data_IF_736414042423
#
_entry.id   IF_736414042423
#
_cell.length_a   1.000
_cell.length_b   1.000
_cell.length_c   1.000
_cell.angle_alpha   90.00
_cell.angle_beta   90.00
_cell.angle_gamma   90.00
#
_symmetry.space_group_name_H-M   'P 1'
#
loop_
_entity.id
_entity.type
_entity.pdbx_description
1 polymer ?
#
# COMPACT_ATOMS: atom_id res chain seq x y z
N UNK A 1 -6.45 -10.58 -25.60
CA UNK A 1 -7.09 -10.73 -25.03
C UNK A 1 -6.85 -10.27 -23.73
N UNK A 2 -5.64 -11.30 -23.04
CA UNK A 2 -4.97 -11.14 -21.95
C UNK A 2 -3.77 -9.56 -22.26
N UNK A 3 -3.17 -9.61 -23.42
CA UNK A 3 -2.53 -8.27 -23.58
C UNK A 3 -3.50 -6.78 -22.75
N UNK A 4 -4.58 -6.75 -23.34
CA UNK A 4 -5.98 -5.87 -22.85
C UNK A 4 -6.09 -5.87 -21.76
N UNK A 5 -6.19 -6.89 -20.61
CA UNK A 5 -6.24 -7.03 -19.68
C UNK A 5 -5.69 -6.91 -18.40
N UNK A 6 -4.06 -7.35 -18.70
CA UNK A 6 -2.96 -6.99 -18.47
C UNK A 6 -2.92 -5.02 -18.85
N UNK A 7 -2.81 -4.38 -19.57
CA UNK A 7 -2.67 -3.17 -20.03
C UNK A 7 -3.84 -2.56 -18.95
N UNK A 8 -4.93 -3.13 -18.86
CA UNK A 8 -5.66 -2.73 -17.72
C UNK A 8 -5.40 -2.28 -16.62
N UNK A 9 -4.86 -3.98 -16.05
CA UNK A 9 -4.38 -3.65 -14.49
C UNK A 9 -3.42 -2.74 -14.66
N UNK A 10 -2.13 -2.56 -15.21
CA UNK A 10 -1.46 -1.60 -15.37
C UNK A 10 -1.69 -0.25 -15.13
N UNK A 11 -2.82 0.48 -16.12
CA UNK A 11 -3.35 1.77 -15.52
C UNK A 11 -4.01 1.66 -14.29
N UNK A 12 -4.57 0.53 -13.94
CA UNK A 12 -5.03 1.23 -12.62
C UNK A 12 -4.18 1.09 -11.49
N UNK A 13 -3.38 -0.18 -11.24
CA UNK A 13 -2.50 -0.11 -11.07
C UNK A 13 -1.24 1.24 -10.78
N UNK A 14 -0.83 1.63 -11.75
CA UNK A 14 -0.28 2.78 -11.79
C UNK A 14 -1.01 4.00 -10.77
N UNK A 15 -2.41 4.11 -11.41
CA UNK A 15 -2.76 5.44 -10.19
C UNK A 15 -3.08 5.41 -8.97
N UNK A 16 -2.96 3.33 -8.39
CA UNK A 16 -2.70 3.52 -7.07
C UNK A 16 -1.11 3.91 -6.49
N UNK A 17 -0.30 3.61 -7.29
CA UNK A 17 1.23 3.74 -7.00
C UNK A 17 1.12 5.17 -7.18
N UNK A 18 0.51 5.91 -7.92
CA UNK A 18 0.34 7.79 -8.05
C UNK A 18 -0.20 8.38 -7.06
N UNK A 19 -0.93 7.57 -6.20
CA UNK A 19 -1.62 8.21 -5.35
C UNK A 19 -0.83 7.78 -3.90
N UNK A 20 -0.16 6.55 -3.71
CA UNK A 20 0.22 6.44 -2.47
C UNK A 20 1.74 7.32 -3.02
N UNK A 21 2.12 7.72 -3.63
CA UNK A 21 3.41 8.45 -3.96
C UNK A 21 2.79 9.71 -3.02
N UNK A 22 2.02 10.36 -3.62
CA UNK A 22 1.43 11.98 -3.42
C UNK A 22 0.99 11.80 -1.92
N UNK A 23 0.42 10.35 -1.24
CA UNK A 23 -0.13 10.46 0.49
C UNK A 23 1.43 10.14 1.19
N UNK A 24 2.76 9.32 0.21
CA UNK A 24 3.75 9.61 0.88
C UNK A 24 4.31 11.04 0.74
N UNK A 25 4.52 11.60 0.01
CA UNK A 25 4.86 13.26 -0.05
C UNK A 25 4.21 14.01 0.93
N UNK A 26 3.16 13.97 1.14
CA UNK A 26 2.23 14.54 2.20
C UNK A 26 3.29 14.21 3.59
N UNK A 27 3.66 13.12 3.74
CA UNK A 27 4.31 13.04 4.79
C UNK A 27 5.27 13.37 5.18
N UNK A 28 6.14 13.51 4.28
CA UNK A 28 7.76 14.33 4.08
C UNK A 28 7.48 15.67 4.38
N UNK A 29 6.55 16.07 3.20
CA UNK A 29 6.67 17.46 3.79
C UNK A 29 6.14 17.89 4.83
N UNK A 30 5.04 17.46 5.60
CA UNK A 30 4.58 17.95 6.98
C UNK A 30 5.59 18.10 7.94
N UNK A 31 7.07 17.22 8.39
CA UNK A 31 7.76 17.86 9.13
C UNK A 31 7.99 19.38 9.00
N UNK A 32 8.41 19.07 7.82
CA UNK A 32 8.59 21.20 7.64
C UNK A 32 7.28 22.14 7.86
N UNK A 33 6.81 21.11 7.28
CA UNK A 33 5.02 22.16 7.93
C UNK A 33 4.69 22.15 8.86
N UNK A 34 5.02 21.14 9.66
CA UNK A 34 4.80 21.13 11.25
C UNK A 34 6.00 21.64 12.15
N UNK A 35 7.17 21.96 11.63
CA UNK A 35 8.00 22.58 12.12
C UNK A 35 7.38 24.49 12.04
N UNK A 36 7.28 24.90 10.80
CA UNK A 36 6.51 25.89 10.40
C UNK A 36 5.53 26.23 11.49
N UNK A 37 4.72 25.09 11.49
CA UNK A 37 3.18 25.51 12.76
C UNK A 37 3.25 25.49 13.59
N UNK A 38 4.08 25.12 14.14
CA UNK A 38 4.96 24.40 16.03
C UNK A 38 5.38 26.07 15.94
N UNK A 39 6.01 26.97 15.18
CA UNK A 39 6.34 28.11 15.36
C UNK A 39 5.11 29.13 15.33
N UNK A 40 4.02 29.02 14.96
CA UNK A 40 2.75 30.03 14.79
C UNK A 40 2.04 29.32 15.72
N UNK A 41 1.93 27.79 16.56
CA UNK A 41 1.20 27.50 17.48
C UNK A 41 1.23 27.40 18.59
N UNK A 42 2.62 27.78 19.27
CA UNK A 42 2.79 27.46 20.39
C UNK A 42 1.68 28.59 21.39
N UNK A 43 1.08 29.71 20.41
CA UNK A 43 0.20 30.79 20.77
C UNK A 43 -1.22 30.27 21.13
N UNK A 44 -1.44 28.88 20.81
CA UNK A 44 -2.98 28.27 20.72
C UNK A 44 -3.64 26.78 21.12
N UNK A 45 -2.39 26.49 21.48
CA UNK A 45 -2.87 24.90 22.34
C UNK A 45 -3.65 23.16 21.31
N UNK A 46 -3.16 23.22 20.51
CA UNK A 46 -3.76 22.73 19.54
C UNK A 46 -3.20 20.83 19.51
N UNK A 47 -3.33 19.32 19.63
CA UNK A 47 -3.20 18.49 19.46
C UNK A 47 -2.29 17.86 17.85
N UNK A 48 -1.20 18.02 17.87
CA UNK A 48 -0.55 17.36 17.14
C UNK A 48 -0.86 16.27 16.23
N UNK A 49 -2.04 15.57 16.76
CA UNK A 49 -2.36 14.21 16.57
C UNK A 49 -3.27 13.74 15.24
N UNK A 50 -4.06 14.41 15.00
CA UNK A 50 -5.13 14.57 13.87
C UNK A 50 -4.91 14.25 12.52
N UNK A 51 -3.67 15.29 12.36
CA UNK A 51 -2.88 14.97 10.97
C UNK A 51 -2.82 13.46 10.38
N UNK A 52 -1.59 12.74 11.30
CA UNK A 52 -1.20 11.56 11.40
C UNK A 52 -2.19 10.46 11.11
N UNK A 53 -3.27 11.03 12.21
CA UNK A 53 -4.57 9.63 12.13
C UNK A 53 -5.33 9.41 11.18
N UNK A 54 -5.41 10.72 10.16
CA UNK A 54 -6.31 11.22 8.89
C UNK A 54 -5.17 10.37 8.13
N UNK A 55 -3.91 10.80 7.39
CA UNK A 55 -3.19 10.04 6.89
C UNK A 55 -2.86 8.78 6.73
N UNK A 56 -3.11 7.55 8.18
CA UNK A 56 -3.42 6.50 8.33
C UNK A 56 -4.62 6.09 7.72
N UNK A 57 -5.83 6.57 8.11
CA UNK A 57 -6.95 5.89 7.35
C UNK A 57 -6.51 6.33 5.76
N UNK A 58 -6.30 7.37 5.31
CA UNK A 58 -6.36 7.85 3.95
C UNK A 58 -5.03 6.38 3.09
N UNK A 59 -4.16 5.93 3.95
CA UNK A 59 -3.41 4.77 3.70
C UNK A 59 -3.95 3.56 3.76
N UNK A 60 -5.05 3.32 4.81
CA UNK A 60 -5.62 2.46 5.23
C UNK A 60 -6.89 1.92 4.07
N UNK A 61 -7.21 2.95 3.09
CA UNK A 61 -8.37 3.20 2.15
C UNK A 61 -7.55 3.01 0.77
N UNK A 62 -5.86 3.36 0.52
CA UNK A 62 -5.71 2.88 -0.31
C UNK A 62 -5.25 1.51 -0.57
N UNK A 63 -4.77 1.23 0.39
CA UNK A 63 -4.58 -0.66 0.35
C UNK A 63 -5.88 -1.53 0.48
N UNK A 64 -7.04 -1.33 0.81
CA UNK A 64 -8.22 -1.57 0.37
C UNK A 64 -8.73 -2.05 -1.13
N UNK A 65 -8.57 -0.62 -1.84
CA UNK A 65 -8.69 -0.53 -3.13
C UNK A 65 -7.56 -1.49 -3.95
N UNK A 66 -6.48 -1.47 -3.23
CA UNK A 66 -5.42 -2.23 -3.85
C UNK A 66 -5.97 -3.71 -3.82
N UNK A 67 -6.37 -4.40 -2.54
CA UNK A 67 -6.62 -5.30 -2.46
C UNK A 67 -7.79 -5.99 -3.00
N UNK A 68 -9.10 -4.59 -3.71
CA UNK A 68 -9.89 -4.72 -4.43
C UNK A 68 -9.41 -5.66 -5.88
N UNK A 69 -8.49 -4.50 -6.46
CA UNK A 69 -8.03 -4.67 -7.63
C UNK A 69 -7.42 -6.01 -7.95
N UNK A 70 -6.43 -6.53 -6.39
CA UNK A 70 -6.18 -7.79 -6.63
C UNK A 70 -7.03 -9.19 -6.87
N UNK A 71 -7.89 -8.60 -6.18
CA UNK A 71 -9.20 -9.55 -6.35
C UNK A 71 -9.74 -9.77 -7.75
N UNK A 72 -9.80 -8.52 -7.90
CA UNK A 72 -10.58 -8.27 -9.68
C UNK A 72 -9.95 -8.85 -10.35
N UNK A 73 -8.65 -8.67 -10.45
CA UNK A 73 -7.19 -9.47 -11.55
C UNK A 73 -7.42 -10.78 -11.07
N UNK A 74 -7.24 -11.33 -10.07
CA UNK A 74 -7.27 -12.92 -9.85
C UNK A 74 -8.45 -13.61 -10.68
N UNK A 75 -9.98 -12.99 -10.46
CA UNK A 75 -11.03 -13.34 -11.02
C UNK A 75 -10.59 -13.53 -12.31
N UNK A 76 -10.22 -12.00 -13.34
CA UNK A 76 -10.23 -12.67 -14.49
C UNK A 76 -9.28 -13.31 -15.24
N UNK A 77 -7.99 -13.58 -14.58
CA UNK A 77 -7.23 -14.71 -15.03
C UNK A 77 -7.67 -15.90 -14.63
N UNK A 78 -8.17 -16.33 -13.47
CA UNK A 78 -9.15 -17.64 -13.71
C UNK A 78 -9.74 -17.88 -14.55
N UNK A 79 -10.79 -16.90 -14.78
CA UNK A 79 -11.47 -16.98 -16.17
C UNK A 79 -10.90 -17.27 -17.23
N UNK A 80 -9.92 -17.12 -17.82
CA UNK A 80 -9.05 -17.75 -18.87
C UNK A 80 -8.42 -18.77 -18.84
N UNK A 81 -7.56 -19.48 -17.60
CA UNK A 81 -7.08 -20.38 -17.12
C UNK A 81 -7.84 -21.85 -17.42
N UNK A 82 -7.59 -23.12 -17.55
CA UNK A 82 -8.20 -23.96 -17.54
C UNK A 82 -7.57 -24.56 -15.48
N UNK A 83 -9.10 -25.28 -15.01
CA UNK A 83 -8.82 -25.23 -13.80
C UNK A 83 -7.72 -25.75 -13.25
N UNK A 84 -6.66 -26.57 -13.96
CA UNK A 84 -5.68 -27.21 -13.32
C UNK A 84 -4.49 -26.21 -13.17
N UNK A 85 -4.57 -25.45 -14.87
CA UNK A 85 -3.54 -23.86 -14.27
C UNK A 85 -4.41 -23.13 -13.25
N UNK A 86 -5.28 -23.02 -13.16
CA UNK A 86 -5.53 -22.30 -11.98
C UNK A 86 -5.53 -22.56 -10.89
N UNK A 87 -5.94 -23.76 -10.48
CA UNK A 87 -4.73 -24.08 -9.02
C UNK A 87 -3.19 -24.03 -8.94
N UNK A 88 -2.42 -24.47 -10.26
CA UNK A 88 -1.11 -23.86 -10.07
C UNK A 88 -0.68 -22.43 -9.74
N UNK A 89 -1.52 -21.75 -10.72
CA UNK A 89 -1.45 -20.12 -10.05
C UNK A 89 -1.99 -19.78 -8.87
N UNK A 90 -3.14 -20.41 -8.29
CA UNK A 90 -3.61 -20.32 -6.87
C UNK A 90 -1.96 -20.34 -5.81
N UNK A 91 -2.23 -21.47 -5.95
CA UNK A 91 -0.65 -22.29 -5.40
C UNK A 91 0.47 -21.18 -5.52
N UNK A 92 1.04 -21.03 -6.51
CA UNK A 92 2.36 -19.75 -6.69
C UNK A 92 1.34 -18.00 -5.79
N UNK A 93 0.79 -17.90 -6.47
CA UNK A 93 0.38 -16.39 -5.34
C UNK A 93 0.71 -16.81 -4.35
N UNK A 94 -0.32 -17.38 -3.45
CA UNK A 94 -0.16 -18.24 -1.87
C UNK A 94 1.11 -18.21 -1.59
N UNK A 95 2.12 -18.65 -2.46
CA UNK A 95 3.51 -19.00 -2.11
C UNK A 95 4.34 -17.47 -1.68
N UNK A 96 3.81 -16.72 -3.12
CA UNK A 96 4.65 -15.39 -3.37
C UNK A 96 4.12 -14.50 -2.03
N UNK A 97 2.85 -14.60 -1.76
CA UNK A 97 2.20 -13.43 -0.51
C UNK A 97 2.95 -14.13 1.01
N UNK A 98 3.28 -15.43 1.25
CA UNK A 98 3.86 -16.19 2.33
C UNK A 98 5.45 -15.49 1.94
N UNK A 99 6.13 -15.39 1.51
CA UNK A 99 7.59 -15.26 1.39
C UNK A 99 7.14 -13.62 2.04
N UNK A 100 6.52 -13.07 0.92
CA UNK A 100 6.38 -11.62 0.98
C UNK A 100 6.33 -11.25 2.88
N UNK A 101 5.39 -11.80 3.52
CA UNK A 101 5.22 -11.25 4.84
C UNK A 101 5.96 -12.15 5.74
N UNK A 102 6.56 -13.15 5.34
CA UNK A 102 8.19 -13.61 6.15
C UNK A 102 9.47 -12.91 6.00
N UNK A 103 9.08 -12.03 4.70
CA UNK A 103 10.67 -11.09 4.74
C UNK A 103 10.16 -9.85 5.39
N UNK A 104 9.10 -9.18 5.17
CA UNK A 104 8.41 -8.12 5.93
C UNK A 104 8.70 -8.13 7.71
N UNK A 105 8.28 -9.52 8.32
CA UNK A 105 8.82 -9.60 9.66
C UNK A 105 10.22 -9.74 9.77
N UNK A 106 10.38 -10.34 8.69
CA UNK A 106 12.32 -10.25 9.41
C UNK A 106 12.89 -8.69 9.12
N UNK A 107 12.78 -8.32 8.39
CA UNK A 107 13.43 -6.98 8.36
C UNK A 107 13.02 -6.09 9.90
N UNK A 108 11.35 -6.13 10.07
CA UNK A 108 10.70 -5.70 10.98
C UNK A 108 12.00 -6.11 12.63
N UNK A 109 12.18 -7.36 12.91
CA UNK A 109 12.75 -7.74 13.85
C UNK A 109 14.07 -7.09 13.75
N UNK A 110 14.93 -7.04 12.27
CA UNK A 110 16.29 -6.41 12.23
C UNK A 110 16.33 -4.90 12.86
N UNK A 111 15.41 -4.64 12.48
CA UNK A 111 15.16 -2.89 12.77
C UNK A 111 14.93 -2.81 14.56
N UNK A 112 14.09 -3.44 14.76
CA UNK A 112 14.03 -3.59 16.68
C UNK A 112 15.02 -4.10 17.29
N UNK A 113 16.13 -4.74 16.60
CA UNK A 113 17.66 -5.39 16.88
C UNK A 113 18.60 -3.84 17.03
N UNK A 114 18.64 -3.42 15.76
CA UNK A 114 19.76 -2.36 15.67
C UNK A 114 19.38 -1.38 16.62
N UNK A 115 17.99 -0.86 16.86
CA UNK A 115 17.38 0.13 17.94
C UNK A 115 17.45 0.24 19.26
N UNK A 116 18.34 -1.10 19.56
CA UNK A 116 18.97 -0.92 21.16
C UNK A 116 19.86 -1.81 21.37
#
# INVERSE_FOLDING_TARGET
>A
MIDKLQRQIIIEENKLSSRLASLQEDVVDQPIAMAAKICDRIEQGESEKEPLNKLGEDMANLLEEADELRMKSLKEILGILTPIQGVEYLAAAKRIRLCLQQWGKKREQEHNSNSN
#
